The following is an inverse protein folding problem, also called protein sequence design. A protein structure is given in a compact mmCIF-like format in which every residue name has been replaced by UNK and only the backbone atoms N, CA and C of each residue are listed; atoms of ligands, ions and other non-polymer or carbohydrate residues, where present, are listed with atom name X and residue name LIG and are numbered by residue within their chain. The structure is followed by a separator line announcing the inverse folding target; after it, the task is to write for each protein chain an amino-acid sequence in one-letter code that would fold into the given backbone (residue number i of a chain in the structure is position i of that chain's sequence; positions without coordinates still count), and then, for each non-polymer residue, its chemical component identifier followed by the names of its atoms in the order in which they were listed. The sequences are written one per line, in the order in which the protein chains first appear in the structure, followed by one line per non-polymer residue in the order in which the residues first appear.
data_IF_024866348226
#
_entry.id   IF_024866348226
#
_cell.length_a   1.000
_cell.length_b   1.000
_cell.length_c   1.000
_cell.angle_alpha   90.00
_cell.angle_beta   90.00
_cell.angle_gamma   90.00
#
_symmetry.space_group_name_H-M   'P 1'
#
loop_
_entity.id
_entity.type
_entity.pdbx_description
1 polymer ?
#
# COMPACT_ATOMS: atom_id res chain seq x y z
N UNK A 1 -2.67 12.00 -13.16
CA UNK A 1 -3.63 12.58 -11.57
C UNK A 1 -5.17 12.15 -11.78
N UNK A 2 -5.62 11.80 -13.15
CA UNK A 2 -7.13 11.40 -13.05
C UNK A 2 -6.96 10.03 -12.31
N UNK A 3 -6.17 9.17 -12.43
CA UNK A 3 -6.50 7.63 -12.04
C UNK A 3 -7.14 7.68 -10.82
N UNK A 4 -7.03 8.48 -9.90
CA UNK A 4 -6.94 8.06 -8.88
C UNK A 4 -8.30 9.08 -7.92
N UNK A 5 -8.25 10.22 -8.83
CA UNK A 5 -9.30 11.82 -8.85
C UNK A 5 -10.75 11.27 -8.89
N UNK A 6 -11.39 9.91 -9.09
CA UNK A 6 -12.88 9.67 -9.75
C UNK A 6 -12.72 7.79 -9.28
N UNK A 7 -11.69 7.82 -7.97
CA UNK A 7 -12.17 6.36 -7.86
C UNK A 7 -13.73 6.70 -5.96
N UNK A 8 -14.38 6.29 -6.12
CA UNK A 8 -15.34 6.25 -5.75
C UNK A 8 -15.22 5.20 -4.80
N UNK A 9 -14.36 5.47 -3.20
CA UNK A 9 -13.90 4.67 -2.23
C UNK A 9 -14.98 4.15 -1.64
N UNK A 10 -16.54 4.28 -1.93
CA UNK A 10 -17.61 3.92 -0.80
C UNK A 10 -17.78 2.33 -1.86
N UNK A 11 -17.48 2.58 -3.20
CA UNK A 11 -17.52 1.22 -4.02
C UNK A 11 -16.41 0.26 -3.57
N UNK A 12 -15.33 0.71 -3.55
CA UNK A 12 -13.91 0.07 -3.36
C UNK A 12 -13.87 -0.32 -1.77
N UNK A 13 -15.13 0.16 -0.93
CA UNK A 13 -15.15 -0.65 0.31
C UNK A 13 -16.36 -1.85 0.15
N UNK A 14 -17.10 -1.81 -0.65
CA UNK A 14 -18.25 -2.61 -0.80
C UNK A 14 -17.89 -3.81 -1.84
N UNK A 15 -16.42 -3.95 -2.26
CA UNK A 15 -15.81 -4.79 -2.73
C UNK A 15 -15.31 -6.29 -2.33
N UNK A 16 -15.20 -7.22 -2.57
CA UNK A 16 -14.77 -8.58 -2.08
C UNK A 16 -13.06 -8.41 -2.16
N UNK A 17 -12.85 -9.21 -0.65
CA UNK A 17 -11.56 -8.95 -0.27
C UNK A 17 -10.75 -9.08 -1.25
N UNK A 18 -10.74 -10.00 -2.78
CA UNK A 18 -9.69 -10.31 -3.69
C UNK A 18 -9.57 -8.77 -4.52
N UNK A 19 -10.95 -7.97 -4.54
CA UNK A 19 -10.84 -6.77 -5.63
C UNK A 19 -10.43 -5.49 -4.45
N UNK A 20 -10.29 -5.23 -3.77
CA UNK A 20 -9.08 -4.76 -2.65
C UNK A 20 -8.42 -4.93 -3.05
N UNK A 21 -7.64 -6.33 -2.39
CA UNK A 21 -6.35 -6.52 -2.60
C UNK A 21 -5.51 -5.92 -4.29
N UNK A 22 -6.64 -6.37 -5.10
CA UNK A 22 -6.00 -5.57 -6.64
C UNK A 22 -5.95 -4.35 -6.62
N UNK A 23 -7.09 -3.78 -5.69
CA UNK A 23 -7.12 -1.99 -6.05
C UNK A 23 -5.47 -1.64 -5.28
N UNK A 24 -5.36 -2.11 -4.03
CA UNK A 24 -4.40 -1.67 -3.20
C UNK A 24 -3.08 -1.82 -3.85
N UNK A 25 -2.95 -2.87 -4.81
CA UNK A 25 -1.56 -2.98 -5.45
C UNK A 25 -1.44 -2.34 -6.79
N UNK A 26 -2.41 -2.29 -7.05
CA UNK A 26 -2.21 -0.82 -8.26
C UNK A 26 -1.89 0.05 -7.66
N UNK A 27 -2.51 0.66 -6.78
CA UNK A 27 -2.13 1.80 -5.95
C UNK A 27 -0.56 1.79 -5.58
N UNK A 28 0.15 0.83 -4.90
CA UNK A 28 1.17 0.78 -4.23
C UNK A 28 1.87 0.50 -5.64
N UNK A 29 1.78 0.22 -6.81
CA UNK A 29 2.80 0.17 -8.00
C UNK A 29 2.46 1.91 -8.89
N UNK A 30 1.38 2.64 -8.47
CA UNK A 30 1.39 3.81 -9.00
C UNK A 30 2.28 4.33 -8.29
N UNK A 31 1.94 4.39 -6.83
CA UNK A 31 2.83 5.58 -6.05
C UNK A 31 4.84 5.52 -6.34
N UNK A 32 5.07 3.84 -6.64
CA UNK A 32 6.36 3.62 -6.93
C UNK A 32 7.02 3.90 -7.90
N UNK A 33 6.08 3.90 -8.72
CA UNK A 33 6.24 4.89 -10.31
C UNK A 33 6.33 6.21 -10.17
N UNK A 34 5.91 6.66 -9.31
CA UNK A 34 5.71 7.59 -9.32
C UNK A 34 7.20 8.85 -8.75
N UNK A 35 7.58 8.28 -7.17
CA UNK A 35 8.66 8.35 -6.61
C UNK A 35 10.00 8.24 -8.19
N UNK A 36 10.24 7.01 -8.30
CA UNK A 36 11.04 6.71 -9.44
C UNK A 36 10.82 8.25 -10.08
N UNK A 37 10.39 8.50 -10.90
CA UNK A 37 10.02 9.16 -11.63
C UNK A 37 10.28 11.09 -10.86
N UNK A 38 9.91 11.09 -9.53
CA UNK A 38 10.30 12.57 -9.39
C UNK A 38 11.96 12.42 -8.75
N UNK A 39 12.42 11.35 -8.21
CA UNK A 39 13.76 10.75 -8.06
C UNK A 39 14.41 11.42 -8.93
N UNK A 40 14.16 10.83 -10.39
CA UNK A 40 14.93 10.64 -11.99
C UNK A 40 14.79 13.00 -12.41
N UNK A 41 13.85 13.21 -11.69
CA UNK A 41 14.08 14.69 -12.15
C UNK A 41 14.71 15.78 -11.17
N UNK A 42 14.53 15.24 -9.78
CA UNK A 42 14.74 15.74 -8.87
C UNK A 42 16.79 15.74 -9.24
N UNK A 43 17.28 14.57 -9.77
CA UNK A 43 18.93 14.20 -10.46
C UNK A 43 19.20 15.54 -11.25
N UNK A 44 18.34 15.88 -11.83
CA UNK A 44 18.80 17.21 -12.98
C UNK A 44 18.88 18.36 -12.20
N UNK A 45 18.06 19.16 -10.93
CA UNK A 45 18.44 19.94 -10.12
C UNK A 45 18.84 19.85 -9.24
N UNK A 46 20.43 20.42 -9.21
CA UNK A 46 21.16 20.38 -7.46
C UNK A 46 20.41 21.48 -7.46
N UNK A 47 19.65 21.77 -6.12
CA UNK A 47 19.11 22.84 -5.27
C UNK A 47 18.57 21.97 -4.10
N UNK A 48 19.25 22.02 -2.75
CA UNK A 48 19.36 21.72 -1.39
C UNK A 48 18.24 21.86 -0.76
N UNK A 49 16.79 21.93 -0.90
CA UNK A 49 15.79 21.85 -0.06
C UNK A 49 15.50 20.17 0.20
N UNK A 50 16.02 19.65 1.36
CA UNK A 50 15.45 18.78 2.09
C UNK A 50 13.41 18.78 2.32
N UNK A 51 13.16 18.68 1.16
CA UNK A 51 11.53 18.22 1.29
C UNK A 51 11.48 16.78 1.63
N UNK A 52 11.18 17.20 3.39
CA UNK A 52 10.26 15.98 3.46
C UNK A 52 9.06 15.20 3.29
N UNK A 53 8.85 15.01 1.86
CA UNK A 53 7.71 15.09 1.72
C UNK A 53 7.54 13.37 1.36
N UNK A 54 7.60 12.94 2.60
CA UNK A 54 6.85 11.25 2.69
C UNK A 54 5.86 11.43 1.98
N UNK A 55 5.83 10.08 0.99
CA UNK A 55 4.86 9.63 0.32
C UNK A 55 3.32 9.07 1.01
N UNK A 56 2.41 9.59 0.61
CA UNK A 56 0.92 8.91 1.61
C UNK A 56 1.32 7.44 1.58
N UNK A 57 2.16 6.72 0.67
CA UNK A 57 1.97 5.34 0.88
C UNK A 57 2.75 4.80 2.44
N UNK A 58 4.51 5.82 2.68
CA UNK A 58 5.06 5.38 3.14
C UNK A 58 4.48 5.97 4.80
N UNK A 59 3.74 6.88 4.83
CA UNK A 59 2.56 7.25 6.26
C UNK A 59 2.03 6.47 6.77
N UNK A 60 1.28 6.09 5.65
CA UNK A 60 0.54 4.80 6.00
C UNK A 60 1.32 3.79 6.52
N UNK A 61 2.44 3.25 6.08
CA UNK A 61 3.13 2.21 6.63
C UNK A 61 3.63 1.99 7.79
N UNK A 62 4.46 3.69 8.11
CA UNK A 62 5.01 3.68 9.22
C UNK A 62 3.88 3.93 10.49
N UNK A 63 2.47 4.29 10.38
CA UNK A 63 1.23 3.93 11.36
C UNK A 63 0.98 2.26 11.71
N UNK A 64 1.46 1.48 10.56
CA UNK A 64 1.14 -0.25 11.17
C UNK A 64 2.51 -0.40 12.11
N UNK A 65 1.88 -0.99 12.82
CA UNK A 65 2.29 -2.18 14.03
C UNK A 65 3.16 -3.23 13.23
N UNK A 66 4.59 -4.17 13.24
CA UNK A 66 5.55 -5.01 12.74
C UNK A 66 4.92 -6.03 11.95
N UNK A 67 3.64 -6.71 12.76
CA UNK A 67 2.75 -7.76 12.13
C UNK A 67 2.34 -7.41 10.84
N UNK A 68 1.75 -6.47 10.93
CA UNK A 68 0.71 -5.46 10.02
C UNK A 68 1.94 -5.07 8.74
N UNK A 69 2.88 -4.33 9.24
CA UNK A 69 3.62 -3.83 7.94
C UNK A 69 4.02 -5.45 7.21
N UNK A 70 4.85 -6.73 7.99
CA UNK A 70 4.98 -7.85 7.21
C UNK A 70 4.03 -7.96 6.09
N UNK A 71 2.82 -7.94 6.82
CA UNK A 71 1.57 -8.55 6.02
C UNK A 71 1.37 -7.64 4.83
N UNK A 72 1.20 -6.56 4.92
CA UNK A 72 1.22 -5.29 3.64
C UNK A 72 2.56 -5.15 2.80
N UNK A 73 3.50 -5.58 3.06
CA UNK A 73 4.81 -5.81 2.51
C UNK A 73 4.74 -6.73 1.68
N UNK A 74 4.62 -7.57 2.46
CA UNK A 74 4.96 -9.18 1.88
C UNK A 74 3.58 -9.17 0.63
N UNK A 75 2.36 -9.02 0.35
CA UNK A 75 1.10 -8.97 -0.67
C UNK A 75 1.48 -7.58 -1.20
N UNK A 76 1.77 -6.19 -1.05
CA UNK A 76 1.35 -5.14 -1.61
C UNK A 76 3.08 -4.58 -2.12
N UNK A 77 3.95 -5.26 -1.67
CA UNK A 77 4.87 -4.05 -2.30
C UNK A 77 6.21 -5.24 -3.00
N UNK A 78 6.03 -6.11 -1.94
CA UNK A 78 7.34 -7.20 -2.17
C UNK A 78 6.51 -8.01 -3.55
N UNK A 79 5.31 -8.33 -3.70
CA UNK A 79 4.62 -9.25 -4.08
C UNK A 79 4.89 -10.71 -4.00
N UNK A 80 4.80 -11.23 -2.72
CA UNK A 80 5.71 -12.22 -2.29
C UNK A 80 5.10 -13.92 -3.55
N UNK A 81 5.60 -14.74 -3.85
CA UNK A 81 5.10 -14.92 -4.80
C UNK A 81 4.88 -17.44 -4.25
N UNK A 82 5.18 -16.82 -2.75
CA UNK A 82 5.38 -17.93 -1.81
C UNK A 82 3.31 -17.74 -1.10
N UNK A 83 2.78 -18.17 -1.83
CA UNK A 83 1.25 -18.37 -1.51
C UNK A 83 0.92 -18.42 -0.05
N UNK A 84 1.92 -19.39 0.77
CA UNK A 84 1.42 -19.63 2.06
C UNK A 84 2.75 -19.00 3.21
N UNK A 85 3.59 -18.20 2.62
CA UNK A 85 4.53 -17.70 3.82
C UNK A 85 4.11 -17.29 5.25
N UNK A 86 2.89 -16.76 5.51
CA UNK A 86 1.83 -16.70 6.30
C UNK A 86 1.97 -17.40 7.77
N UNK A 87 1.95 -19.30 7.20
CA UNK A 87 2.13 -20.45 8.21
C UNK A 87 3.16 -20.37 8.45
N UNK A 88 4.39 -19.42 8.90
CA UNK A 88 5.86 -19.60 9.67
C UNK A 88 5.20 -18.74 10.71
N UNK A 89 4.50 -18.03 10.64
CA UNK A 89 3.89 -17.02 11.78
C UNK A 89 2.80 -16.92 11.98
N UNK A 90 1.83 -17.03 11.79
CA UNK A 90 0.14 -17.75 11.75
C UNK A 90 -0.83 -18.28 11.18
N UNK A 91 -1.34 -18.90 12.38
CA UNK A 91 -2.76 -19.87 11.68
C UNK A 91 -3.30 -19.26 10.21
N UNK A 92 -3.39 -20.08 9.33
CA UNK A 92 -4.96 -19.47 8.24
C UNK A 92 -5.62 -18.68 8.83
N UNK A 93 -6.31 -18.63 9.83
CA UNK A 93 -7.18 -17.84 10.08
C UNK A 93 -6.92 -16.53 10.71
N UNK A 94 -5.94 -16.55 11.53
CA UNK A 94 -5.34 -15.60 11.77
C UNK A 94 -4.65 -14.48 10.80
N UNK A 95 -4.08 -14.95 10.12
CA UNK A 95 -3.48 -14.45 8.94
C UNK A 95 -4.79 -13.36 7.73
N UNK A 96 -5.78 -14.60 7.63
CA UNK A 96 -6.92 -13.41 7.23
C UNK A 96 -7.44 -12.68 7.68
N UNK A 97 -8.07 -12.89 8.88
CA UNK A 97 -8.37 -11.80 10.04
C UNK A 97 -7.76 -10.61 9.28
N UNK A 98 -6.33 -10.73 9.65
CA UNK A 98 -5.36 -9.01 9.98
C UNK A 98 -5.37 -9.11 8.48
N UNK A 99 -4.99 -9.80 7.69
CA UNK A 99 -4.82 -9.63 5.61
C UNK A 99 -6.25 -8.13 5.74
N UNK A 100 -7.39 -8.69 5.94
CA UNK A 100 -9.06 -7.85 5.96
C UNK A 100 -8.93 -7.06 6.52
N UNK A 101 -8.35 -6.98 7.92
CA UNK A 101 -8.39 -5.98 8.64
C UNK A 101 -7.37 -4.54 7.97
N UNK A 102 -5.92 -5.08 7.29
CA UNK A 102 -5.06 -4.30 7.24
C UNK A 102 -5.95 -3.79 5.49
N UNK A 103 -6.60 -4.77 4.77
CA UNK A 103 -7.21 -4.21 3.69
C UNK A 103 -8.28 -2.91 3.66
N UNK A 104 -8.89 -2.80 5.18
CA UNK A 104 -9.81 -1.76 5.19
C UNK A 104 -9.48 -0.86 5.65
N UNK A 105 -8.23 -0.77 6.77
CA UNK A 105 -7.88 0.09 7.07
C UNK A 105 -6.57 1.15 6.33
N UNK A 106 -6.28 0.57 4.70
CA UNK A 106 -5.74 0.77 3.89
C UNK A 106 -6.27 1.93 3.09
N UNK A 107 -7.60 1.35 2.98
CA UNK A 107 -9.34 2.08 1.89
C UNK A 107 -9.58 3.39 2.61
N UNK A 108 -9.54 3.07 4.58
CA UNK A 108 -10.46 4.00 4.82
C UNK A 108 -9.24 5.40 5.50
N UNK A 109 -7.83 5.09 5.45
CA UNK A 109 -6.88 5.64 5.36
C UNK A 109 -6.60 6.34 4.02
N UNK A 110 -6.74 6.02 2.51
CA UNK A 110 -6.77 7.10 1.16
C UNK A 110 -8.13 8.05 1.31
N UNK A 111 -9.29 7.48 2.08
CA UNK A 111 -10.30 8.05 2.69
C UNK A 111 -10.20 9.51 3.02
N UNK A 112 -9.20 9.73 3.58
CA UNK A 112 -9.32 11.16 4.51
C UNK A 112 -8.31 12.09 3.67
#
# INVERSE_FOLDING_TARGET
MEYLQNIDLSKIRSLCLQKKREFIFNYCLFEQLKDKQLKQKKSQTINDEEDDDISKLEKFIKLLNSDNQKIFFNNFIYNNPESEWYLAYWSKNAYYKKLNYIVNLFIDFINQ
#
